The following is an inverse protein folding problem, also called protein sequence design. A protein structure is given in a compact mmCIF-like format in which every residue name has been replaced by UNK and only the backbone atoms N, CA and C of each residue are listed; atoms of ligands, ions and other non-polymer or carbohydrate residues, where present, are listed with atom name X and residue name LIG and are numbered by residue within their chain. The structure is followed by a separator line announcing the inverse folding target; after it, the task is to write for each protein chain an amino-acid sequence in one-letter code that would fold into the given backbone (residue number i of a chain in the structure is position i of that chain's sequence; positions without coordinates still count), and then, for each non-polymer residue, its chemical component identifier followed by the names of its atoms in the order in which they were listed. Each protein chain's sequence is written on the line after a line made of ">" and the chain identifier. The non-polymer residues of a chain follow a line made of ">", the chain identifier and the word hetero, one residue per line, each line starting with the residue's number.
data_IF_391137423361
#
_entry.id   IF_391137423361
#
_cell.length_a   1.000
_cell.length_b   1.000
_cell.length_c   1.000
_cell.angle_alpha   90.00
_cell.angle_beta   90.00
_cell.angle_gamma   90.00
#
_symmetry.space_group_name_H-M   'P 1'
#
loop_
_entity.id
_entity.type
_entity.pdbx_description
1 polymer ?
#
# COMPACT_ATOMS: atom_id res chain seq x y z
N UNK A 1 29.79 54.79 13.21
CA UNK A 1 28.66 53.97 13.67
C UNK A 1 28.50 52.77 12.49
N UNK A 2 29.17 52.00 13.10
CA UNK A 2 28.90 50.92 11.91
C UNK A 2 27.99 49.57 12.34
N UNK A 3 26.82 49.68 11.61
CA UNK A 3 25.69 49.14 11.60
C UNK A 3 25.96 47.39 11.37
N UNK A 4 26.11 46.55 12.24
CA UNK A 4 26.16 45.09 12.15
C UNK A 4 25.12 44.32 11.78
N UNK A 5 24.32 44.17 10.63
CA UNK A 5 23.36 43.05 10.10
C UNK A 5 23.65 42.22 10.18
N UNK A 6 22.96 41.41 11.91
CA UNK A 6 23.28 39.66 11.84
C UNK A 6 21.96 39.52 10.89
N UNK A 7 22.70 38.68 9.97
CA UNK A 7 21.91 37.61 9.01
C UNK A 7 21.78 36.41 9.99
N UNK A 8 19.97 36.39 10.50
CA UNK A 8 19.51 35.35 10.80
C UNK A 8 19.50 34.05 9.92
N UNK A 9 19.96 33.38 9.78
CA UNK A 9 19.97 31.78 8.81
C UNK A 9 18.86 31.26 9.70
N UNK A 10 17.55 31.13 9.10
CA UNK A 10 16.17 30.34 9.62
C UNK A 10 16.75 29.02 8.68
N UNK A 11 17.24 28.07 9.74
CA UNK A 11 17.21 26.84 9.05
C UNK A 11 15.51 26.39 9.10
N UNK A 12 14.72 26.21 7.83
CA UNK A 12 13.37 25.34 8.26
C UNK A 12 14.28 24.13 8.35
N UNK A 13 13.90 23.45 9.10
CA UNK A 13 13.92 21.62 9.35
C UNK A 13 12.95 21.41 8.83
N UNK A 14 12.56 20.70 7.48
CA UNK A 14 11.79 19.60 6.66
C UNK A 14 11.95 18.57 7.66
N UNK A 15 10.82 18.56 8.75
CA UNK A 15 10.62 17.32 9.34
C UNK A 15 9.62 16.25 8.15
N UNK A 16 10.78 15.67 7.51
CA UNK A 16 10.32 14.71 6.73
C UNK A 16 9.78 13.38 8.01
N UNK A 17 8.01 13.78 7.48
CA UNK A 17 6.82 12.88 8.25
C UNK A 17 7.74 11.67 7.82
N UNK A 18 7.89 10.36 8.98
CA UNK A 18 7.78 9.28 8.82
C UNK A 18 6.24 8.80 8.60
N UNK A 19 5.99 8.41 7.10
CA UNK A 19 4.75 8.22 7.02
C UNK A 19 4.92 6.15 6.53
N UNK A 20 3.73 5.69 7.27
CA UNK A 20 3.80 4.06 6.97
C UNK A 20 4.10 4.18 5.52
N UNK A 21 4.83 2.85 5.45
CA UNK A 21 4.90 2.14 3.94
C UNK A 21 3.61 1.15 4.10
N UNK A 22 3.35 1.15 2.55
CA UNK A 22 2.21 0.22 2.23
C UNK A 22 2.63 -0.17 1.15
N UNK A 23 2.90 -1.34 0.72
CA UNK A 23 3.37 -1.84 -0.47
C UNK A 23 2.98 -3.21 -0.89
N UNK A 24 2.63 -3.73 -2.12
CA UNK A 24 2.47 -5.18 -2.31
C UNK A 24 3.98 -5.65 -2.67
N UNK A 25 4.53 -7.11 -2.29
CA UNK A 25 5.34 -7.41 -2.61
C UNK A 25 4.68 -8.81 -3.53
N UNK A 26 6.01 -9.59 -4.27
CA UNK A 26 7.31 -8.93 -4.41
C UNK A 26 6.76 -7.88 -5.66
N UNK A 27 8.54 -7.88 -5.61
CA UNK A 27 8.28 -6.16 -6.66
C UNK A 27 8.96 -6.80 -8.21
N UNK A 28 9.08 -8.07 -8.35
CA UNK A 28 9.19 -8.67 -9.16
C UNK A 28 8.67 -10.15 -9.53
N UNK A 29 8.23 -10.38 -10.44
CA UNK A 29 7.21 -11.95 -10.78
C UNK A 29 7.51 -12.62 -12.28
N UNK A 30 7.24 -13.67 -12.06
CA UNK A 30 7.13 -14.04 -13.27
C UNK A 30 5.76 -14.02 -14.22
N UNK A 31 6.11 -14.44 -15.85
CA UNK A 31 4.63 -14.13 -16.32
C UNK A 31 4.30 -15.68 -16.32
N UNK A 32 2.66 -15.58 -16.65
CA UNK A 32 2.29 -16.52 -16.61
C UNK A 32 2.38 -17.59 -14.73
N UNK A 33 2.95 -17.24 -13.80
CA UNK A 33 3.15 -18.05 -12.70
C UNK A 33 2.06 -17.50 -11.87
N UNK A 34 1.91 -18.83 -11.15
CA UNK A 34 0.81 -18.34 -9.61
C UNK A 34 2.46 -18.14 -8.63
N UNK A 35 1.41 -16.52 -8.42
CA UNK A 35 2.66 -15.95 -7.05
C UNK A 35 2.07 -15.93 -5.82
N UNK A 36 2.30 -15.86 -4.80
CA UNK A 36 2.29 -15.66 -3.16
C UNK A 36 2.44 -14.30 -3.27
N UNK A 37 1.46 -12.74 -3.06
CA UNK A 37 1.65 -11.69 -3.05
C UNK A 37 1.11 -11.71 -1.36
N UNK A 38 2.07 -10.73 -1.11
CA UNK A 38 1.86 -9.79 0.46
C UNK A 38 1.28 -8.38 -0.03
N UNK A 39 0.44 -7.79 0.90
CA UNK A 39 0.40 -6.37 1.22
C UNK A 39 0.83 -6.65 2.46
N UNK A 40 2.07 -5.21 2.24
CA UNK A 40 2.81 -5.23 3.05
C UNK A 40 2.71 -3.95 4.21
N UNK A 41 2.19 -3.96 5.05
CA UNK A 41 1.71 -2.60 6.06
C UNK A 41 2.48 -2.13 7.01
N UNK A 42 3.48 -1.21 6.94
CA UNK A 42 4.80 -0.56 8.04
C UNK A 42 3.98 0.59 9.07
N UNK A 43 3.37 0.52 9.49
CA UNK A 43 2.83 1.52 10.32
C UNK A 43 4.07 2.30 11.23
N UNK A 44 4.59 3.56 10.36
CA UNK A 44 5.33 4.37 11.30
C UNK A 44 5.04 5.49 11.56
N UNK A 45 3.66 5.74 11.19
CA UNK A 45 2.60 7.20 11.57
C UNK A 45 2.37 6.98 13.07
N UNK A 46 1.56 8.15 13.28
CA UNK A 46 0.38 8.60 14.53
C UNK A 46 -0.37 7.84 14.88
N UNK A 47 -1.10 7.25 14.01
CA UNK A 47 -2.24 6.67 13.64
C UNK A 47 -2.24 5.43 13.70
N UNK A 48 -3.12 4.36 14.15
CA UNK A 48 -3.45 3.25 13.96
C UNK A 48 -4.02 2.83 12.47
N UNK A 49 -3.60 1.75 11.82
CA UNK A 49 -4.18 1.78 10.47
C UNK A 49 -5.39 0.61 10.91
N UNK A 50 -6.39 0.42 10.52
CA UNK A 50 -7.94 -0.13 11.03
C UNK A 50 -8.61 -0.84 9.63
N UNK A 51 -7.74 -0.74 8.36
CA UNK A 51 -9.01 -1.56 7.37
C UNK A 51 -7.61 -1.24 5.95
N UNK A 52 -7.69 -2.18 4.74
CA UNK A 52 -6.49 -1.83 4.05
C UNK A 52 -7.49 -2.44 2.57
N UNK A 53 -7.78 -1.45 1.35
CA UNK A 53 -8.46 -1.85 0.77
C UNK A 53 -7.46 -1.42 -0.59
N UNK A 54 -7.24 -3.21 -1.09
CA UNK A 54 -6.74 -3.66 -2.53
C UNK A 54 -6.89 -3.54 -4.16
N UNK A 55 -7.00 -2.65 -4.66
CA UNK A 55 -7.56 -3.01 -6.04
C UNK A 55 -6.75 -3.82 -6.74
N UNK A 56 -7.08 -4.48 -7.48
CA UNK A 56 -6.58 -6.04 -8.11
C UNK A 56 -6.71 -4.73 -9.74
N UNK A 57 -5.41 -5.14 -10.10
CA UNK A 57 -5.09 -4.92 -11.66
C UNK A 57 -6.03 -5.81 -12.32
N UNK A 58 -6.32 -5.21 -13.87
CA UNK A 58 -6.99 -5.88 -14.49
C UNK A 58 -6.50 -7.56 -15.01
N UNK A 59 -5.13 -7.38 -15.03
CA UNK A 59 -4.58 -8.71 -15.79
C UNK A 59 -3.86 -9.51 -14.91
N UNK A 60 -4.86 -9.25 -13.63
CA UNK A 60 -4.20 -10.24 -12.58
C UNK A 60 -5.24 -11.21 -12.03
N UNK A 61 -5.33 -12.35 -11.77
CA UNK A 61 -6.55 -13.30 -11.53
C UNK A 61 -5.82 -13.33 -9.97
N UNK A 62 -7.05 -13.01 -9.12
CA UNK A 62 -6.76 -13.58 -7.77
C UNK A 62 -7.25 -15.06 -7.65
N UNK A 63 -6.55 -16.06 -6.72
CA UNK A 63 -6.96 -17.33 -6.55
C UNK A 63 -7.46 -17.86 -5.01
N UNK A 64 -6.68 -17.03 -4.41
CA UNK A 64 -7.25 -17.03 -2.93
C UNK A 64 -6.39 -15.95 -2.35
N UNK A 65 -7.36 -15.89 -0.98
CA UNK A 65 -7.06 -14.67 0.19
C UNK A 65 -6.67 -15.69 1.21
N UNK A 66 -5.52 -15.14 2.11
CA UNK A 66 -5.65 -15.96 3.25
C UNK A 66 -6.08 -15.22 4.42
N UNK A 67 -6.53 -15.60 5.39
CA UNK A 67 -7.35 -15.43 6.48
C UNK A 67 -6.72 -14.78 7.50
N UNK A 68 -6.50 -13.34 7.34
CA UNK A 68 -5.76 -12.60 9.11
C UNK A 68 -5.91 -13.48 10.21
N UNK A 69 -4.31 -13.59 10.67
CA UNK A 69 -4.84 -13.86 11.97
C UNK A 69 -5.61 -13.47 12.91
N UNK A 70 -6.11 -12.11 12.65
CA UNK A 70 -6.64 -11.15 13.71
C UNK A 70 -7.19 -10.37 12.84
N UNK A 71 -8.94 -9.97 12.83
CA UNK A 71 -9.26 -9.43 11.67
C UNK A 71 -10.23 -10.46 11.08
N UNK A 72 -10.14 -9.77 9.87
CA UNK A 72 -11.53 -10.64 8.69
C UNK A 72 -11.38 -10.04 7.34
N UNK A 73 -11.36 -10.22 6.34
CA UNK A 73 -11.41 -9.76 4.84
C UNK A 73 -12.90 -10.08 4.12
N UNK A 74 -13.08 -8.96 2.99
CA UNK A 74 -14.08 -9.55 2.19
C UNK A 74 -13.49 -9.03 0.61
N UNK A 75 -14.43 -9.29 -0.28
CA UNK A 75 -14.11 -9.27 -1.14
C UNK A 75 -15.07 -8.38 -2.25
N UNK A 76 -14.90 -7.48 -3.15
CA UNK A 76 -15.49 -7.50 -4.33
C UNK A 76 -15.11 -8.12 -5.39
N UNK A 77 -16.67 -8.43 -6.65
CA UNK A 77 -16.18 -9.21 -7.41
C UNK A 77 -16.67 -8.71 -9.02
N UNK A 78 -16.65 -8.60 -9.75
CA UNK A 78 -17.17 -8.32 -10.50
C UNK A 78 -17.01 -9.70 -11.95
N UNK A 79 -18.52 -9.96 -12.00
CA UNK A 79 -18.54 -11.81 -12.17
C UNK A 79 -17.92 -12.57 -11.47
N UNK A 80 -17.03 -13.48 -11.62
CA UNK A 80 -16.44 -14.52 -10.78
C UNK A 80 -14.94 -13.56 -10.42
N UNK A 81 -14.87 -13.26 -10.73
CA UNK A 81 -13.26 -11.91 -10.93
C UNK A 81 -13.31 -11.15 -9.86
N UNK A 82 -12.52 -11.23 -8.78
CA UNK A 82 -11.94 -10.23 -7.90
C UNK A 82 -11.69 -9.11 -8.27
N UNK A 83 -12.22 -8.01 -7.78
CA UNK A 83 -11.41 -7.06 -8.43
C UNK A 83 -10.93 -6.20 -6.79
N UNK A 84 -11.60 -6.12 -6.00
CA UNK A 84 -10.94 -5.41 -4.45
C UNK A 84 -10.90 -6.64 -3.40
N UNK A 85 -9.77 -6.49 -2.45
CA UNK A 85 -9.61 -7.29 -1.04
C UNK A 85 -9.92 -6.01 -0.24
N UNK A 86 -10.90 -6.11 0.80
CA UNK A 86 -10.82 -5.62 1.94
C UNK A 86 -10.51 -5.90 3.11
N UNK A 87 -9.65 -5.62 4.23
CA UNK A 87 -8.82 -6.33 5.02
C UNK A 87 -9.51 -5.43 6.03
N UNK A 88 -10.50 -5.55 7.39
CA UNK A 88 -10.60 -5.12 8.88
C UNK A 88 -9.48 -5.61 9.76
N UNK A 89 -8.17 -5.06 9.97
CA UNK A 89 -7.17 -5.17 10.73
C UNK A 89 -7.07 -4.22 11.80
N UNK A 90 -5.69 -4.20 12.69
CA UNK A 90 -5.47 -3.50 13.87
C UNK A 90 -4.23 -3.56 13.67
N UNK A 91 -3.16 -2.29 13.18
CA UNK A 91 -1.97 -1.84 12.93
C UNK A 91 -1.75 -0.57 13.82
N UNK A 92 -1.59 -1.32 14.86
CA UNK A 92 -0.58 -0.03 16.01
C UNK A 92 0.37 0.77 15.52
N UNK A 93 0.82 1.98 15.82
CA UNK A 93 2.04 2.68 15.74
C UNK A 93 3.79 1.99 16.04
N UNK A 94 4.26 1.87 14.86
CA UNK A 94 5.77 1.31 15.01
C UNK A 94 5.84 -0.18 15.19
N UNK A 95 4.29 -0.79 14.32
CA UNK A 95 3.72 -2.36 13.90
C UNK A 95 3.92 -2.55 12.26
N UNK A 96 3.94 -4.15 11.83
CA UNK A 96 4.28 -4.55 10.69
C UNK A 96 2.85 -5.42 10.69
N UNK A 97 2.10 -5.70 9.32
CA UNK A 97 1.55 -6.37 9.31
C UNK A 97 1.93 -6.92 7.58
N UNK A 98 1.69 -8.24 7.12
CA UNK A 98 1.56 -8.81 6.05
C UNK A 98 0.30 -9.29 5.99
N UNK A 99 -0.18 -9.25 4.93
CA UNK A 99 -1.54 -10.23 4.25
C UNK A 99 -1.73 -10.40 2.99
N UNK A 100 -1.31 -11.96 3.16
CA UNK A 100 -0.53 -12.70 1.92
C UNK A 100 -2.15 -13.09 0.94
N UNK A 101 -1.94 -13.00 -0.18
CA UNK A 101 -2.89 -13.30 -1.43
C UNK A 101 -2.41 -14.39 -2.22
N UNK A 102 -2.99 -15.13 -2.91
CA UNK A 102 -2.32 -15.97 -4.66
C UNK A 102 -3.27 -15.46 -5.13
N UNK A 103 -2.35 -15.25 -6.35
CA UNK A 103 -3.07 -14.41 -7.92
C UNK A 103 -2.02 -15.66 -8.78
N UNK A 104 -2.19 -15.46 -10.37
CA UNK A 104 -1.77 -15.75 -11.47
C UNK A 104 -1.78 -14.68 -12.07
N UNK A 105 -0.47 -14.53 -12.65
CA UNK A 105 0.48 -13.82 -13.00
C UNK A 105 -0.39 -13.30 -14.85
N UNK A 106 -0.20 -12.03 -15.29
CA UNK A 106 -0.52 -12.06 -17.11
C UNK A 106 0.60 -12.93 -17.75
N UNK A 107 -0.13 -13.37 -18.69
CA UNK A 107 0.71 -14.31 -19.80
C UNK A 107 1.95 -13.49 -20.46
N UNK A 108 1.63 -12.18 -20.48
CA UNK A 108 3.08 -11.26 -21.11
C UNK A 108 3.31 -10.42 -19.77
N UNK A 109 5.09 -9.76 -20.12
CA UNK A 109 5.23 -8.76 -19.29
C UNK A 109 4.54 -7.87 -19.48
N UNK A 110 4.74 -7.36 -18.16
CA UNK A 110 3.61 -5.67 -17.98
C UNK A 110 4.04 -5.54 -16.13
N UNK A 111 3.95 -4.22 -16.35
CA UNK A 111 4.37 -3.93 -14.62
C UNK A 111 2.60 -3.18 -14.10
N UNK A 112 2.92 -4.52 -13.03
CA UNK A 112 1.29 -4.38 -12.43
C UNK A 112 1.44 -2.90 -11.13
N UNK A 113 0.60 -1.90 -11.20
CA UNK A 113 0.63 -0.93 -11.30
C UNK A 113 -0.49 -1.02 -9.68
N UNK A 114 -0.19 -1.25 -8.76
CA UNK A 114 -1.28 -1.56 -7.57
C UNK A 114 -1.56 -0.23 -7.08
N UNK A 115 -2.83 0.17 -6.70
CA UNK A 115 -3.71 0.97 -6.20
C UNK A 115 -4.48 0.73 -4.27
N UNK A 116 -3.76 0.73 -3.70
CA UNK A 116 -4.15 0.91 -2.23
C UNK A 116 -4.90 1.70 -1.60
N UNK A 117 -5.73 1.58 -0.55
CA UNK A 117 -6.78 2.74 0.39
C UNK A 117 -6.41 2.10 1.57
N UNK A 118 -5.89 2.80 2.57
CA UNK A 118 -5.22 2.95 4.10
C UNK A 118 -5.97 3.36 4.93
N UNK A 119 -6.80 3.11 5.75
CA UNK A 119 -8.13 3.72 6.56
C UNK A 119 -7.13 3.84 8.23
N UNK A 120 -7.27 4.79 8.54
CA UNK A 120 -6.55 5.20 9.56
C UNK A 120 -7.77 5.58 10.51
N UNK A 121 -7.42 5.18 12.22
CA UNK A 121 -8.50 5.14 13.25
C UNK A 121 -9.36 6.49 13.48
N UNK A 122 -8.65 7.97 13.14
CA UNK A 122 -9.87 8.93 13.03
C UNK A 122 -11.00 8.75 11.84
N UNK A 123 -10.76 8.22 11.02
CA UNK A 123 -11.81 8.01 9.84
C UNK A 123 -10.89 8.60 8.44
N UNK A 124 -9.77 9.14 8.56
CA UNK A 124 -9.27 9.51 7.29
C UNK A 124 -8.68 8.17 6.79
N UNK A 125 -8.34 8.40 5.15
CA UNK A 125 -8.01 7.52 4.34
C UNK A 125 -6.71 8.00 3.69
N UNK A 126 -5.81 7.32 3.48
CA UNK A 126 -4.67 7.33 2.69
C UNK A 126 -4.64 6.70 1.63
N UNK A 127 -4.16 7.45 -0.17
CA UNK A 127 -3.97 6.78 -1.15
C UNK A 127 -2.61 6.66 -1.40
N UNK A 128 -2.04 4.93 -1.54
CA UNK A 128 -0.99 4.58 -1.96
C UNK A 128 -0.98 3.98 -3.49
N UNK A 129 -1.21 5.00 -4.36
CA UNK A 129 -1.37 4.46 -5.76
C UNK A 129 -0.57 5.14 -7.14
N UNK A 130 -0.11 5.47 -8.18
CA UNK A 130 0.72 6.36 -9.07
C UNK A 130 -0.99 7.18 -9.78
N UNK A 131 -2.38 7.40 -9.19
CA UNK A 131 -2.80 8.33 -9.54
C UNK A 131 -2.69 9.62 -9.53
N UNK A 132 -2.97 10.56 -10.17
CA UNK A 132 -2.68 11.58 -9.51
C UNK A 132 -3.81 11.84 -8.32
N UNK A 133 -3.15 12.81 -7.28
CA UNK A 133 -3.83 13.13 -6.74
C UNK A 133 -3.64 12.60 -4.71
N UNK A 134 -3.01 11.10 -5.55
CA UNK A 134 -2.70 10.29 -3.95
C UNK A 134 -1.68 10.60 -3.40
N UNK A 135 -2.03 10.49 -2.60
CA UNK A 135 -0.68 11.02 -0.84
C UNK A 135 0.36 10.37 -1.51
N UNK A 136 0.53 8.93 -1.41
CA UNK A 136 1.33 8.43 -1.12
C UNK A 136 1.95 7.62 -2.58
N UNK A 137 3.03 7.34 -3.27
CA UNK A 137 3.14 6.39 -4.23
C UNK A 137 2.91 5.06 -3.80
N UNK A 138 2.43 4.35 -5.20
CA UNK A 138 2.23 3.17 -5.46
C UNK A 138 3.41 2.07 -5.39
N UNK A 139 3.07 0.98 -4.83
CA UNK A 139 4.17 0.18 -5.50
C UNK A 139 3.62 -0.65 -6.87
N UNK A 140 4.60 -1.21 -7.17
CA UNK A 140 4.59 -1.54 -8.91
C UNK A 140 5.33 -3.28 -8.90
N UNK A 141 4.83 -3.60 -9.22
CA UNK A 141 5.67 -5.11 -9.84
C UNK A 141 5.80 -5.85 -10.96
N UNK A 142 7.13 -5.52 -11.06
CA UNK A 142 7.45 -6.06 -12.85
C UNK A 142 7.10 -7.36 -13.01
N UNK A 143 6.08 -8.05 -13.69
CA UNK A 143 6.27 -9.52 -14.46
C UNK A 143 6.98 -9.79 -15.71
N UNK A 144 8.00 -10.08 -15.92
CA UNK A 144 8.88 -10.29 -16.84
C UNK A 144 9.39 -12.01 -16.90
#
# INVERSE_FOLDING_TARGET
>A
MKARLAFAAFVVLASASLSAHVMVSPLDARIGATQKYEVRVHNEGKLAATGIDLEIPADITVIDVAQPAKGSFTTAKSGDRITTISWKVDVPTNKYLALPFTAKNPDAAKDLQWTITEHLADGSLVEWSSRPGAQQKGSVTKVK
#
